data_IF_213746767581
#
_entry.id   IF_213746767581
#
_cell.length_a   1.000
_cell.length_b   1.000
_cell.length_c   1.000
_cell.angle_alpha   90.00
_cell.angle_beta   90.00
_cell.angle_gamma   90.00
#
_symmetry.space_group_name_H-M   'P 1'
#
loop_
_entity.id
_entity.type
_entity.pdbx_description
1 polymer ?
#
# COMPACT_ATOMS: atom_id res chain seq x y z
N UNK A 1 13.80 3.79 21.56
CA UNK A 1 12.40 3.30 21.19
C UNK A 1 12.60 2.44 21.11
N UNK A 2 11.74 1.33 22.19
CA UNK A 2 11.38 0.05 21.88
C UNK A 2 9.77 0.36 21.94
N UNK A 3 8.82 0.37 20.79
CA UNK A 3 7.26 0.07 20.98
C UNK A 3 6.57 -1.02 21.64
N UNK A 4 6.64 -0.62 22.96
CA UNK A 4 6.17 -1.82 23.29
C UNK A 4 4.39 -1.44 23.35
N UNK A 5 3.78 -1.81 22.23
CA UNK A 5 2.82 -2.28 22.46
C UNK A 5 1.75 -3.44 23.18
N UNK A 6 1.08 -2.80 23.68
CA UNK A 6 0.26 -4.20 24.63
C UNK A 6 -0.92 -4.41 23.85
N UNK A 7 -0.62 -5.14 22.91
CA UNK A 7 -1.43 -6.11 21.99
C UNK A 7 -1.63 -7.71 22.20
N UNK A 8 -2.83 -7.76 22.34
CA UNK A 8 -3.42 -9.15 22.65
C UNK A 8 -2.89 -9.77 21.31
N UNK A 9 -1.72 -10.98 20.97
CA UNK A 9 -1.77 -11.34 19.86
C UNK A 9 -2.35 -13.11 19.82
N UNK A 10 -3.14 -13.42 19.09
CA UNK A 10 -4.05 -14.50 18.38
C UNK A 10 -3.56 -14.79 17.70
N UNK A 11 -2.85 -16.47 17.83
CA UNK A 11 -1.64 -17.53 17.19
C UNK A 11 -2.98 -18.21 16.32
N UNK A 12 -3.06 -18.62 15.15
CA UNK A 12 -3.56 -19.60 14.30
C UNK A 12 -3.27 -20.71 15.21
N UNK A 13 -4.44 -22.03 15.22
CA UNK A 13 -3.79 -23.16 15.83
C UNK A 13 -3.62 -24.39 14.27
N UNK A 14 -3.35 -25.35 14.62
CA UNK A 14 -2.89 -26.54 13.64
C UNK A 14 -4.16 -26.31 12.39
N UNK A 15 -5.40 -26.74 13.55
CA UNK A 15 -6.82 -27.26 13.04
C UNK A 15 -7.28 -26.02 11.89
N UNK A 16 -6.71 -24.75 11.92
CA UNK A 16 -7.35 -23.43 10.98
C UNK A 16 -6.12 -23.47 9.63
N UNK A 17 -5.15 -23.96 9.93
CA UNK A 17 -3.95 -23.59 8.91
C UNK A 17 -4.09 -25.28 8.14
N UNK A 18 -4.24 -24.92 6.80
CA UNK A 18 -4.41 -25.80 5.60
C UNK A 18 -3.08 -25.80 5.09
N UNK A 19 -2.45 -24.72 5.07
CA UNK A 19 -1.06 -24.57 4.50
C UNK A 19 0.02 -23.86 5.09
N UNK A 20 1.01 -24.03 5.03
CA UNK A 20 2.67 -22.84 6.02
C UNK A 20 3.56 -22.91 5.06
N UNK A 21 4.65 -21.94 4.85
CA UNK A 21 5.48 -21.64 4.08
C UNK A 21 6.44 -20.96 5.33
N UNK A 22 7.58 -21.22 4.68
CA UNK A 22 8.77 -20.03 5.50
C UNK A 22 8.12 -18.31 5.88
N UNK A 23 7.10 -18.32 5.22
CA UNK A 23 6.64 -16.91 5.67
C UNK A 23 5.20 -16.76 6.38
N UNK A 24 4.83 -17.98 6.89
CA UNK A 24 3.60 -18.24 7.37
C UNK A 24 2.79 -19.12 6.60
N UNK A 25 1.18 -18.91 6.89
CA UNK A 25 0.03 -19.16 6.52
C UNK A 25 -0.16 -18.78 5.12
N UNK A 26 -0.70 -19.32 4.08
CA UNK A 26 -1.09 -19.12 2.76
C UNK A 26 -2.02 -18.18 2.85
N UNK A 27 -2.38 -17.32 1.36
CA UNK A 27 -3.24 -16.18 1.73
C UNK A 27 -4.46 -16.75 1.85
N UNK A 28 -5.34 -18.11 1.54
CA UNK A 28 -6.40 -18.49 1.77
C UNK A 28 -6.59 -18.87 3.11
N UNK A 29 -5.75 -19.10 3.87
CA UNK A 29 -5.48 -19.71 5.08
C UNK A 29 -5.93 -17.69 6.18
N UNK A 30 -4.65 -16.71 5.85
CA UNK A 30 -5.15 -15.89 6.35
C UNK A 30 -6.46 -15.48 6.16
N UNK A 31 -6.88 -15.21 5.25
CA UNK A 31 -8.47 -14.68 4.64
C UNK A 31 -9.75 -15.70 5.70
N UNK A 32 -9.16 -16.79 5.44
CA UNK A 32 -10.26 -17.49 6.70
C UNK A 32 -10.49 -16.80 8.04
N UNK A 33 -9.06 -16.51 8.23
CA UNK A 33 -8.48 -16.11 9.78
C UNK A 33 -9.45 -15.14 9.92
N UNK A 34 -9.86 -13.92 8.84
CA UNK A 34 -10.09 -12.18 8.66
C UNK A 34 -11.53 -12.85 8.84
N UNK A 35 -11.83 -13.51 8.07
CA UNK A 35 -13.60 -14.07 7.82
C UNK A 35 -14.53 -14.35 9.44
N UNK A 36 -13.29 -15.44 10.20
CA UNK A 36 -13.65 -15.58 11.48
C UNK A 36 -13.68 -14.41 12.63
N UNK A 37 -12.72 -13.74 12.57
CA UNK A 37 -12.79 -12.60 13.43
C UNK A 37 -13.91 -11.71 13.14
N UNK A 38 -13.59 -10.86 11.95
CA UNK A 38 -14.83 -9.88 11.69
C UNK A 38 -16.61 -10.96 11.86
N UNK A 39 -16.73 -12.49 11.35
CA UNK A 39 -18.00 -13.11 11.83
C UNK A 39 -18.15 -12.53 13.82
N UNK A 40 -16.89 -13.11 14.41
CA UNK A 40 -17.02 -12.63 15.71
C UNK A 40 -16.79 -11.63 16.55
N UNK A 41 -16.78 -10.31 15.93
CA UNK A 41 -16.77 -8.94 16.23
C UNK A 41 -18.09 -8.15 16.00
N UNK A 42 -18.49 -8.95 14.50
CA UNK A 42 -20.23 -8.43 14.19
C UNK A 42 -21.00 -8.86 14.83
N UNK A 43 -21.10 -10.37 15.55
CA UNK A 43 -22.01 -11.26 16.46
C UNK A 43 -21.98 -10.20 17.87
N UNK A 44 -20.92 -10.04 18.07
CA UNK A 44 -20.47 -9.00 19.47
C UNK A 44 -21.13 -7.70 19.00
N UNK A 45 -21.80 -6.80 18.05
CA UNK A 45 -22.04 -5.93 17.45
C UNK A 45 -20.68 -4.83 17.78
N UNK A 46 -19.43 -5.14 17.39
CA UNK A 46 -18.52 -4.31 17.02
C UNK A 46 -17.59 -3.90 16.26
N UNK A 47 -17.73 -3.07 15.82
CA UNK A 47 -16.99 -2.38 14.70
C UNK A 47 -15.55 -3.13 14.32
N UNK A 48 -15.25 -3.18 13.26
CA UNK A 48 -13.63 -3.82 12.87
C UNK A 48 -12.88 -3.35 12.10
N UNK A 49 -12.02 -3.05 12.34
CA UNK A 49 -10.65 -2.90 10.97
C UNK A 49 -9.45 -3.54 10.61
N UNK A 50 -9.50 -4.77 10.20
CA UNK A 50 -8.24 -5.28 9.88
C UNK A 50 -7.29 -4.64 8.85
N UNK A 51 -5.74 -5.09 9.10
CA UNK A 51 -4.71 -4.96 8.62
C UNK A 51 -4.06 -6.13 8.16
N UNK A 52 -4.26 -6.83 6.57
CA UNK A 52 -4.00 -7.48 6.77
C UNK A 52 -2.56 -7.58 5.31
N UNK A 53 -1.73 -8.36 5.83
CA UNK A 53 -0.14 -8.55 4.89
C UNK A 53 -0.25 -9.78 4.31
N UNK A 54 -0.44 -10.10 2.70
CA UNK A 54 -0.31 -11.61 2.20
C UNK A 54 1.64 -11.69 2.75
N UNK A 55 1.05 -12.73 2.11
CA UNK A 55 2.55 -13.98 2.75
C UNK A 55 3.47 -14.41 1.61
N UNK A 56 1.90 -15.34 0.62
CA UNK A 56 2.29 -16.49 -0.54
C UNK A 56 3.48 -15.87 -1.68
N UNK A 57 3.03 -14.14 -1.84
CA UNK A 57 4.05 -13.94 -2.87
C UNK A 57 5.39 -13.20 -2.10
N UNK A 58 5.89 -14.74 -1.58
CA UNK A 58 7.15 -14.85 -1.23
C UNK A 58 8.02 -16.05 -1.77
N UNK A 59 9.59 -16.13 -2.22
CA UNK A 59 10.56 -17.08 -2.50
C UNK A 59 10.31 -18.00 -0.81
N UNK A 60 10.48 -19.09 -1.33
CA UNK A 60 10.27 -19.88 -2.67
C UNK A 60 9.30 -19.78 -3.69
N UNK A 61 8.31 -19.45 -3.09
CA UNK A 61 6.81 -18.88 -3.87
C UNK A 61 6.05 -20.23 -3.85
N UNK A 62 6.02 -21.23 -2.69
CA UNK A 62 4.52 -22.11 -2.48
C UNK A 62 3.79 -21.43 -2.03
N UNK A 63 2.35 -22.35 -2.51
CA UNK A 63 1.40 -22.32 -2.40
C UNK A 63 0.33 -23.73 -2.39
N UNK A 64 -0.61 -23.44 -2.01
CA UNK A 64 -1.27 -25.37 -1.82
C UNK A 64 -1.92 -25.20 -3.58
N UNK A 65 -1.59 -27.23 -3.73
CA UNK A 65 -1.61 -27.20 -4.85
C UNK A 65 -3.12 -27.33 -5.48
N UNK A 66 -3.73 -27.15 -6.77
CA UNK A 66 -4.66 -27.70 -7.28
C UNK A 66 -5.62 -26.72 -7.08
N UNK A 67 -5.32 -25.01 -6.50
CA UNK A 67 -6.20 -23.93 -6.48
C UNK A 67 -6.16 -22.83 -7.70
N UNK A 68 -5.03 -23.21 -8.47
CA UNK A 68 -4.40 -22.70 -9.65
C UNK A 68 -3.91 -23.56 -10.95
N UNK A 69 -3.40 -23.28 -11.85
CA UNK A 69 -3.14 -23.67 -13.38
C UNK A 69 -1.53 -23.85 -13.18
N UNK A 70 -0.83 -22.93 -11.98
CA UNK A 70 0.92 -23.44 -11.73
C UNK A 70 1.51 -23.82 -11.06
N UNK A 71 1.83 -24.89 -10.78
CA UNK A 71 2.77 -25.72 -9.85
C UNK A 71 3.64 -24.50 -9.31
N UNK A 72 3.17 -24.96 -7.53
CA UNK A 72 4.18 -24.19 -6.32
C UNK A 72 5.46 -24.42 -6.76
N UNK A 73 5.83 -22.92 -6.18
CA UNK A 73 7.42 -22.95 -6.37
C UNK A 73 8.09 -22.64 -7.76
N UNK A 74 7.57 -22.50 -8.82
CA UNK A 74 7.93 -22.65 -9.64
C UNK A 74 8.37 -21.18 -10.81
N UNK A 75 7.26 -20.15 -9.30
CA UNK A 75 8.11 -18.76 -9.92
C UNK A 75 7.17 -17.92 -9.30
N UNK A 76 7.06 -16.61 -9.17
CA UNK A 76 6.53 -15.51 -8.89
C UNK A 76 5.60 -15.28 -9.60
N UNK A 77 5.17 -15.64 -10.49
CA UNK A 77 3.74 -15.69 -11.48
C UNK A 77 3.00 -16.61 -10.67
N UNK A 78 3.16 -17.34 -10.42
CA UNK A 78 2.39 -18.65 -9.85
C UNK A 78 2.01 -18.15 -8.61
N UNK A 79 2.62 -17.46 -7.82
CA UNK A 79 1.75 -16.85 -6.51
C UNK A 79 1.45 -15.89 -6.81
N UNK A 80 1.39 -14.78 -7.58
CA UNK A 80 1.06 -13.97 -8.12
C UNK A 80 -0.57 -14.00 -8.33
N UNK A 81 -0.62 -14.94 -9.07
CA UNK A 81 -1.90 -15.79 -9.73
C UNK A 81 -2.59 -16.35 -8.28
N UNK A 82 -1.65 -17.17 -7.75
CA UNK A 82 -2.20 -17.67 -6.42
C UNK A 82 -2.87 -16.88 -5.38
N UNK A 83 -2.31 -15.23 -5.06
CA UNK A 83 -2.66 -14.37 -4.43
C UNK A 83 -3.92 -13.63 -4.98
N UNK A 84 -4.26 -13.66 -6.08
CA UNK A 84 -5.61 -13.15 -6.76
C UNK A 84 -6.25 -14.12 -6.88
N UNK A 85 -6.44 -15.27 -6.86
CA UNK A 85 -7.16 -16.52 -6.73
C UNK A 85 -7.62 -16.09 -5.26
N UNK A 86 -6.78 -16.55 -3.82
CA UNK A 86 -6.96 -16.20 -2.92
C UNK A 86 -8.20 -14.87 -2.24
N UNK A 87 -8.10 -14.34 -3.00
CA UNK A 87 -8.40 -13.07 -3.22
C UNK A 87 -9.90 -12.77 -3.48
N UNK A 88 -10.27 -13.46 -5.09
CA UNK A 88 -11.03 -14.11 -5.12
C UNK A 88 -12.32 -15.03 -4.68
N UNK A 89 -11.47 -15.77 -4.27
CA UNK A 89 -12.31 -16.32 -3.02
C UNK A 89 -12.71 -16.12 -2.00
N UNK A 90 -12.28 -14.87 -0.97
CA UNK A 90 -12.34 -14.49 -0.40
C UNK A 90 -13.70 -13.70 -0.45
N UNK A 91 -13.34 -12.65 -1.51
CA UNK A 91 -14.32 -12.07 -2.01
C UNK A 91 -15.84 -12.33 -2.35
N UNK A 92 -16.15 -13.82 -2.70
CA UNK A 92 -17.13 -14.68 -2.86
C UNK A 92 -17.58 -15.04 -1.69
N UNK A 93 -17.14 -15.51 -0.64
CA UNK A 93 -17.09 -15.26 0.58
C UNK A 93 -17.77 -14.55 1.77
N UNK A 94 -16.78 -13.59 1.50
CA UNK A 94 -17.54 -12.16 2.53
C UNK A 94 -19.00 -11.34 1.55
N UNK A 95 -19.03 -11.55 0.38
CA UNK A 95 -20.01 -11.45 -0.10
C UNK A 95 -21.62 -11.93 0.08
N UNK A 96 -21.59 -13.36 0.74
CA UNK A 96 -22.63 -13.60 1.41
C UNK A 96 -22.53 -13.58 3.46
N UNK A 97 -21.83 -12.52 3.94
CA UNK A 97 -21.96 -12.42 4.89
C UNK A 97 -22.51 -11.13 5.03
N UNK A 98 -23.36 -11.07 6.62
CA UNK A 98 -24.06 -10.07 6.90
C UNK A 98 -23.86 -9.06 6.97
N UNK A 99 -22.20 -8.59 7.49
CA UNK A 99 -21.27 -7.32 8.04
C UNK A 99 -21.25 -6.89 6.17
N UNK A 100 -21.26 -7.45 5.41
CA UNK A 100 -20.41 -7.58 3.97
C UNK A 100 -21.06 -5.79 3.26
N UNK A 101 -21.94 -5.68 3.61
CA UNK A 101 -23.00 -4.19 3.16
C UNK A 101 -22.64 -3.13 3.54
N UNK A 102 -21.97 -3.32 5.19
CA UNK A 102 -21.59 -2.19 5.89
C UNK A 102 -19.81 -2.45 5.78
N UNK A 103 -19.15 -2.92 5.02
CA UNK A 103 -17.76 -3.15 4.86
C UNK A 103 -16.96 -2.68 4.15
N UNK A 104 -15.86 -1.93 4.07
CA UNK A 104 -15.11 -1.33 2.66
C UNK A 104 -13.63 -1.97 2.79
N UNK A 105 -13.44 -2.60 1.63
CA UNK A 105 -12.41 -3.10 1.42
C UNK A 105 -11.35 -3.10 0.67
N UNK A 106 -9.81 -2.26 1.45
CA UNK A 106 -9.03 -1.45 0.51
C UNK A 106 -7.94 -2.51 0.14
N UNK A 107 -7.40 -2.60 -1.59
CA UNK A 107 -6.70 -3.41 -2.11
C UNK A 107 -5.32 -2.25 -2.29
N UNK A 108 -4.39 -3.17 -1.87
CA UNK A 108 -2.73 -2.41 -2.16
C UNK A 108 -1.74 -3.05 -1.85
N UNK A 109 -1.38 -2.69 -2.77
CA UNK A 109 0.44 -3.21 -2.61
C UNK A 109 1.95 -2.58 -2.19
N UNK A 110 1.97 -3.43 -0.97
CA UNK A 110 3.24 -2.70 -0.44
C UNK A 110 4.49 -1.89 -0.87
N UNK A 111 4.92 -2.65 -2.08
CA UNK A 111 5.79 -2.09 -2.87
C UNK A 111 6.18 -3.30 -4.42
N UNK A 112 6.64 -2.21 -5.34
CA UNK A 112 7.19 -3.37 -6.35
C UNK A 112 8.37 -4.52 -5.98
N UNK A 113 8.54 -5.32 -7.00
CA UNK A 113 9.37 -6.45 -6.58
C UNK A 113 10.60 -6.35 -6.71
N UNK A 114 11.00 -5.42 -7.47
CA UNK A 114 12.82 -5.22 -7.84
C UNK A 114 12.82 -3.55 -7.52
N UNK A 115 13.47 -3.68 -6.42
CA UNK A 115 13.99 -2.13 -5.99
C UNK A 115 15.68 -1.95 -5.71
N UNK A 116 16.28 -3.51 -6.63
CA UNK A 116 17.75 -3.35 -6.76
C UNK A 116 18.63 -3.00 -7.73
N UNK A 117 19.44 -2.42 -7.86
CA UNK A 117 20.56 -2.64 -9.03
C UNK A 117 20.71 -0.85 -9.66
N UNK A 118 20.44 -0.24 -9.11
CA UNK A 118 20.57 0.94 -10.26
C UNK A 118 20.93 2.49 -9.26
N UNK A 119 21.30 3.22 -9.12
CA UNK A 119 21.62 4.26 -8.99
C UNK A 119 20.39 5.41 -8.91
N UNK A 120 19.49 5.33 -9.80
CA UNK A 120 18.53 5.94 -10.23
C UNK A 120 17.16 5.26 -9.95
N UNK A 121 16.12 6.40 -9.56
CA UNK A 121 15.13 5.94 -9.09
C UNK A 121 14.26 5.51 -10.57
N UNK A 122 13.92 4.38 -10.85
CA UNK A 122 13.15 3.84 -11.87
C UNK A 122 11.83 3.49 -11.48
N UNK A 123 11.10 5.18 -12.12
CA UNK A 123 9.52 5.31 -11.33
C UNK A 123 9.12 4.16 -11.94
N UNK A 124 8.88 3.76 -12.97
CA UNK A 124 8.07 2.59 -13.51
C UNK A 124 7.58 1.06 -11.98
N UNK A 125 8.87 1.21 -11.74
CA UNK A 125 9.00 0.10 -10.68
C UNK A 125 8.90 0.95 -9.29
N UNK A 126 7.70 1.73 -8.78
CA UNK A 126 7.36 2.03 -7.80
C UNK A 126 5.27 2.61 -7.91
N UNK A 127 5.22 1.80 -9.18
CA UNK A 127 3.24 2.24 -9.66
C UNK A 127 2.99 0.71 -8.89
N UNK A 128 2.05 1.00 -7.94
CA UNK A 128 1.25 -0.55 -7.70
C UNK A 128 0.06 -0.19 -7.61
N UNK A 129 -0.75 -1.19 -7.78
CA UNK A 129 -2.26 -1.20 -7.70
C UNK A 129 -2.62 -0.59 -6.48
N UNK A 130 -4.28 -0.13 -6.20
CA UNK A 130 -4.80 0.35 -5.24
C UNK A 130 -5.96 0.39 -5.57
N UNK A 131 -7.17 -0.12 -4.94
CA UNK A 131 -8.50 -0.45 -5.04
C UNK A 131 -9.83 -0.14 -3.91
N UNK A 132 -10.19 0.75 -3.55
CA UNK A 132 -11.45 0.92 -2.50
C UNK A 132 -12.77 0.05 -3.06
N UNK A 133 -12.80 -1.03 -2.57
CA UNK A 133 -13.82 -2.06 -3.12
C UNK A 133 -14.95 -1.88 -2.16
N UNK A 134 -16.17 -1.91 -2.37
CA UNK A 134 -17.42 -1.85 -1.53
C UNK A 134 -18.18 -1.15 -0.97
N UNK A 135 -17.84 0.05 -1.61
CA UNK A 135 -18.24 1.54 -0.88
C UNK A 135 -19.34 2.01 -1.60
N UNK A 136 -20.38 2.00 -0.43
CA UNK A 136 -22.15 2.20 -1.16
C UNK A 136 -22.08 3.20 -1.41
N UNK A 137 -23.22 3.48 -2.59
CA UNK A 137 -23.92 5.12 -3.13
C UNK A 137 -22.40 5.64 -4.31
N UNK A 138 -21.55 5.00 -4.93
CA UNK A 138 -20.43 5.34 -5.60
C UNK A 138 -20.64 4.72 -6.51
N UNK A 139 -20.59 5.03 -7.82
CA UNK A 139 -20.42 3.91 -9.13
C UNK A 139 -18.89 3.83 -9.43
N UNK A 140 -18.57 2.73 -9.65
CA UNK A 140 -17.12 2.22 -10.28
C UNK A 140 -16.61 3.35 -11.09
N UNK A 141 -15.28 3.97 -10.56
CA UNK A 141 -14.77 4.92 -11.60
C UNK A 141 -13.25 4.87 -11.03
N UNK A 142 -12.34 5.38 -11.90
CA UNK A 142 -10.73 5.20 -12.09
C UNK A 142 -10.33 6.91 -11.42
N UNK A 143 -9.50 7.19 -10.73
CA UNK A 143 -8.87 8.22 -9.85
C UNK A 143 -7.97 8.53 -10.95
N UNK A 144 -7.03 8.98 -11.88
CA UNK A 144 -5.91 9.44 -12.61
C UNK A 144 -5.37 10.15 -12.02
N UNK A 145 -5.99 10.99 -10.91
CA UNK A 145 -4.58 11.46 -10.50
C UNK A 145 -3.38 10.82 -9.81
N UNK A 146 -1.86 11.19 -10.16
CA UNK A 146 -1.05 11.04 -9.70
C UNK A 146 -1.19 11.46 -8.54
N UNK A 147 -0.75 10.00 -7.69
CA UNK A 147 -0.82 9.68 -6.44
C UNK A 147 0.64 9.10 -5.65
N UNK A 148 0.23 8.81 -3.96
CA UNK A 148 0.96 8.08 -3.58
C UNK A 148 0.50 7.35 -2.31
N UNK A 149 0.88 6.02 -1.85
CA UNK A 149 0.18 5.46 -1.17
C UNK A 149 -0.41 6.38 -0.25
N UNK A 150 0.23 7.13 0.40
CA UNK A 150 -0.14 8.18 1.87
C UNK A 150 -1.33 8.95 1.80
N UNK A 151 -1.97 8.84 1.03
CA UNK A 151 -3.24 9.84 0.00
C UNK A 151 -3.85 8.59 0.53
N UNK A 152 -3.90 7.94 0.53
CA UNK A 152 -5.46 6.33 0.33
C UNK A 152 -6.72 6.80 1.42
N UNK A 153 -5.86 7.01 2.67
CA UNK A 153 -6.75 6.99 3.52
C UNK A 153 -7.70 8.45 3.62
N UNK A 154 -6.61 9.28 3.45
CA UNK A 154 -7.87 10.62 3.01
C UNK A 154 -8.50 11.19 1.75
N UNK A 155 -7.98 10.20 0.49
CA UNK A 155 -9.46 10.20 -0.38
C UNK A 155 -10.23 9.11 0.59
N UNK A 156 -10.31 7.81 0.72
CA UNK A 156 -11.35 6.82 1.57
C UNK A 156 -12.27 7.93 2.62
N UNK A 157 -11.53 9.08 3.61
CA UNK A 157 -12.50 9.65 4.00
C UNK A 157 -13.15 10.75 3.58
N UNK A 158 -12.85 11.33 2.27
CA UNK A 158 -13.44 12.11 1.62
C UNK A 158 -14.43 11.74 1.03
N UNK A 159 -14.13 10.17 0.42
CA UNK A 159 -15.11 9.44 -0.27
C UNK A 159 -16.57 8.88 0.56
N UNK A 160 -16.19 9.17 2.21
CA UNK A 160 -17.19 8.64 3.26
C UNK A 160 -17.50 9.62 3.22
N UNK A 161 -17.33 11.22 3.11
CA UNK A 161 -18.11 12.50 3.38
C UNK A 161 -17.56 12.77 4.77
N UNK A 162 -16.55 12.29 5.38
CA UNK A 162 -15.73 12.27 6.73
C UNK A 162 -15.06 13.47 7.47
N UNK A 163 -15.81 14.13 8.31
CA UNK A 163 -14.84 15.35 8.51
C UNK A 163 -13.64 15.06 9.11
N UNK A 164 -12.30 15.30 8.80
CA UNK A 164 -10.95 14.82 9.54
C UNK A 164 -9.90 15.54 9.87
N UNK A 165 -9.41 15.81 11.17
CA UNK A 165 -8.02 16.32 11.06
C UNK A 165 -6.92 15.42 11.43
N UNK A 166 -5.51 16.14 10.41
CA UNK A 166 -4.81 14.74 10.50
C UNK A 166 -3.47 15.84 9.90
N UNK A 167 -2.54 15.50 11.08
CA UNK A 167 -1.06 15.70 10.82
C UNK A 167 0.02 15.07 9.70
N UNK A 168 -0.74 14.19 9.14
CA UNK A 168 -0.58 13.46 8.27
C UNK A 168 -0.05 14.17 7.03
N UNK A 169 1.13 13.87 6.03
CA UNK A 169 1.16 14.15 5.11
C UNK A 169 0.50 13.76 3.51
N UNK A 170 -0.51 12.64 3.91
CA UNK A 170 -1.56 12.40 2.74
C UNK A 170 -2.53 13.37 2.18
N UNK A 171 -3.36 13.18 1.37
CA UNK A 171 -4.19 14.25 1.03
C UNK A 171 -5.74 13.23 0.21
N UNK A 172 -6.63 14.09 0.48
CA UNK A 172 -7.76 13.31 -0.92
C UNK A 172 -7.11 14.16 -1.94
N UNK A 173 -7.03 12.84 -3.50
CA UNK A 173 -6.44 13.10 -4.37
C UNK A 173 -7.58 13.88 -5.24
N UNK A 174 -9.11 13.87 -4.44
CA UNK A 174 -9.67 14.56 -5.25
C UNK A 174 -10.37 16.30 -5.54
N UNK A 175 -9.74 16.30 -3.91
CA UNK A 175 -10.21 18.04 -3.54
C UNK A 175 -9.35 18.86 -4.74
N UNK A 176 -10.16 20.21 -4.53
CA UNK A 176 -9.72 21.16 -5.44
C UNK A 176 -8.42 21.61 -5.17
N UNK A 177 -7.78 21.23 -3.73
CA UNK A 177 -6.18 21.77 -3.81
C UNK A 177 -5.48 20.78 -3.80
N UNK A 178 -5.89 19.63 -4.16
CA UNK A 178 -4.89 18.36 -4.30
C UNK A 178 -3.47 19.05 -5.37
N UNK A 179 -2.50 18.76 -5.38
CA UNK A 179 -1.30 18.77 -6.34
C UNK A 179 -0.92 17.48 -6.41
N UNK A 180 -1.23 16.96 -7.57
CA UNK A 180 -0.62 15.76 -8.06
C UNK A 180 0.88 15.23 -7.95
N UNK A 181 1.76 14.53 -6.96
CA UNK A 181 2.53 14.01 -6.91
C UNK A 181 2.92 12.69 -6.47
N UNK A 182 4.41 12.34 -6.35
CA UNK A 182 4.61 11.03 -6.05
C UNK A 182 5.97 11.06 -4.95
N UNK A 183 6.02 10.54 -4.23
CA UNK A 183 6.71 10.20 -3.05
C UNK A 183 7.50 9.05 -2.77
N UNK A 184 8.88 9.17 -3.29
CA UNK A 184 9.42 7.94 -3.51
C UNK A 184 10.79 7.96 -2.85
N UNK A 185 10.93 6.51 -2.15
CA UNK A 185 12.14 6.05 -1.27
C UNK A 185 12.91 4.92 -1.59
N UNK A 186 14.26 5.16 -1.91
CA UNK A 186 15.54 3.57 -1.94
C UNK A 186 16.24 3.88 -1.18
N UNK A 187 16.93 2.62 -1.03
CA UNK A 187 17.72 2.67 0.49
C UNK A 187 18.68 3.91 0.43
N UNK A 188 19.34 4.85 -0.64
CA UNK A 188 19.62 5.77 -0.74
C UNK A 188 19.30 7.00 -1.09
N UNK A 189 18.03 6.72 -1.70
CA UNK A 189 17.88 7.92 -2.31
C UNK A 189 16.01 8.73 -2.32
N UNK A 190 15.96 9.58 -2.14
CA UNK A 190 14.25 10.11 -1.82
C UNK A 190 13.93 10.66 -3.19
N UNK A 191 12.48 10.27 -4.01
CA UNK A 191 12.40 11.19 -5.00
C UNK A 191 10.92 11.75 -4.52
N UNK A 192 11.13 12.95 -5.24
CA UNK A 192 9.88 13.99 -5.51
C UNK A 192 9.34 14.35 -6.68
N UNK A 193 8.33 13.38 -7.41
CA UNK A 193 7.88 14.12 -8.72
C UNK A 193 6.67 14.68 -8.62
N UNK A 194 6.62 15.69 -9.21
CA UNK A 194 5.62 16.58 -9.37
C UNK A 194 5.50 17.64 -11.22
N UNK A 195 4.54 17.04 -11.87
CA UNK A 195 4.58 17.48 -13.29
C UNK A 195 5.30 16.61 -13.83
N UNK A 196 5.85 16.99 -14.50
CA UNK A 196 7.33 16.08 -14.99
C UNK A 196 8.46 16.57 -14.52
N UNK A 197 8.83 17.06 -13.63
CA UNK A 197 9.92 17.58 -12.53
C UNK A 197 10.07 16.43 -11.28
N UNK A 198 10.96 16.19 -11.77
CA UNK A 198 11.83 14.50 -10.58
C UNK A 198 12.54 15.35 -9.97
N UNK A 199 12.86 15.35 -8.69
CA UNK A 199 13.61 15.72 -7.76
C UNK A 199 13.97 14.63 -6.80
N UNK A 200 16.09 14.77 -6.92
CA UNK A 200 15.91 13.21 -6.35
C UNK A 200 17.24 14.12 -5.27
N UNK A 201 16.75 13.85 -3.99
CA UNK A 201 17.56 14.17 -3.02
C UNK A 201 18.27 12.50 -2.38
N UNK A 202 20.32 13.54 -2.41
CA UNK A 202 20.90 12.13 -2.22
C UNK A 202 21.81 12.75 -0.98
N UNK A 203 22.54 11.63 0.06
CA UNK A 203 23.06 12.27 0.98
C UNK A 203 24.14 12.80 0.47
N UNK A 204 24.24 13.88 1.42
CA UNK A 204 25.45 14.71 1.52
C UNK A 204 25.54 16.15 -0.27
N UNK A 205 24.41 16.12 -1.08
CA UNK A 205 23.87 16.54 -2.39
C UNK A 205 23.46 16.99 -2.30
N UNK A 206 23.10 18.59 -3.63
CA UNK A 206 22.23 19.54 -3.82
C UNK A 206 20.97 18.24 -4.54
N UNK A 207 19.94 19.00 -4.31
CA UNK A 207 18.83 18.45 -5.14
C UNK A 207 18.91 18.45 -6.49
N UNK A 208 19.23 17.25 -7.26
CA UNK A 208 18.97 17.16 -8.45
C UNK A 208 17.66 17.06 -9.26
N UNK A 209 17.69 17.79 -10.36
CA UNK A 209 15.59 17.88 -11.37
C UNK A 209 16.55 17.36 -12.13
N UNK A 210 15.35 16.37 -12.68
CA UNK A 210 15.33 16.04 -14.07
C UNK A 210 14.14 15.89 -14.48
N UNK A 211 13.99 15.96 -15.89
CA UNK A 211 12.70 15.73 -16.83
C UNK A 211 11.85 14.55 -16.59
N UNK A 212 10.85 13.87 -16.63
CA UNK A 212 10.53 12.49 -16.43
C UNK A 212 9.66 12.47 -17.58
N UNK A 213 9.56 11.85 -18.39
CA UNK A 213 8.84 11.07 -19.51
C UNK A 213 8.07 10.12 -19.21
N UNK A 214 6.77 10.02 -18.73
CA UNK A 214 6.15 8.51 -18.68
C UNK A 214 5.71 7.69 -19.52
N UNK A 215 6.09 8.11 -21.09
CA UNK A 215 5.54 7.11 -21.74
C UNK A 215 6.83 6.44 -22.08
N UNK A 216 7.95 6.84 -22.31
CA UNK A 216 9.33 5.88 -21.98
C UNK A 216 9.49 5.64 -20.91
N UNK A 217 9.80 6.22 -19.83
CA UNK A 217 10.22 5.86 -18.50
C UNK A 217 11.84 6.27 -18.04
N UNK A 218 11.90 7.75 -18.94
CA UNK A 218 12.79 8.31 -19.21
C UNK A 218 13.64 9.54 -18.16
N UNK A 219 14.15 9.77 -17.46
CA UNK A 219 14.40 10.51 -17.09
C UNK A 219 15.84 11.65 -17.97
N UNK A 220 15.95 13.11 -17.64
CA UNK A 220 16.67 13.95 -18.80
C UNK A 220 17.19 14.61 -17.60
N UNK A 221 18.42 15.12 -17.24
CA UNK A 221 19.37 16.03 -16.42
C UNK A 221 18.97 17.22 -16.88
N UNK A 222 18.02 18.10 -15.47
CA UNK A 222 17.21 19.84 -15.87
C UNK A 222 17.42 20.45 -14.82
N UNK A 223 17.45 21.89 -15.24
CA UNK A 223 18.33 22.81 -14.37
C UNK A 223 17.54 22.95 -13.38
N UNK A 224 18.10 22.48 -11.79
CA UNK A 224 17.81 22.71 -10.95
C UNK A 224 16.66 23.78 -10.65
N UNK A 225 15.12 22.88 -10.19
CA UNK A 225 14.52 23.85 -8.93
C UNK A 225 14.41 24.28 -7.91
N UNK A 226 14.44 25.09 -7.61
CA UNK A 226 14.96 25.46 -6.15
C UNK A 226 14.05 25.20 -5.20
N UNK A 227 12.53 25.86 -5.84
CA UNK A 227 11.32 25.48 -5.26
C UNK A 227 10.87 24.00 -5.06
N UNK A 228 10.46 23.13 -6.05
CA UNK A 228 10.82 21.98 -6.46
C UNK A 228 11.77 20.80 -5.10
N UNK A 229 12.89 21.67 -5.16
CA UNK A 229 14.02 21.32 -3.95
C UNK A 229 13.82 21.54 -2.80
N UNK A 230 13.34 22.88 -2.64
CA UNK A 230 12.83 23.45 -0.91
C UNK A 230 11.31 22.34 -0.86
N UNK A 231 10.71 22.41 -1.80
CA UNK A 231 9.56 21.35 -1.45
C UNK A 231 9.62 19.64 -0.91
N UNK A 232 10.59 19.36 -2.12
CA UNK A 232 11.13 18.10 -1.91
C UNK A 232 11.56 17.70 -0.61
N UNK A 233 12.89 18.45 0.04
CA UNK A 233 13.19 18.75 1.42
C UNK A 233 12.86 18.59 2.31
N UNK A 234 11.50 19.76 2.34
CA UNK A 234 10.49 19.88 3.30
C UNK A 234 9.80 18.86 3.45
N UNK A 235 9.20 17.89 2.68
CA UNK A 235 8.56 16.47 3.07
C UNK A 235 9.34 15.93 3.96
N UNK A 236 10.32 15.41 3.41
CA UNK A 236 10.85 14.10 4.25
C UNK A 236 12.07 14.86 5.46
N UNK A 237 11.89 15.90 5.66
CA UNK A 237 12.81 16.78 6.81
C UNK A 237 11.82 17.05 7.72
N UNK A 238 10.58 17.33 7.55
CA UNK A 238 9.33 17.92 8.56
C UNK A 238 8.51 16.30 8.91
N UNK A 239 8.73 15.04 7.78
CA UNK A 239 8.33 13.89 7.97
C UNK A 239 9.33 13.05 9.24
N UNK A 240 10.92 13.57 9.17
CA UNK A 240 11.53 12.71 10.62
C UNK A 240 11.87 13.81 11.47
N UNK A 241 11.63 15.41 11.31
CA UNK A 241 11.50 15.87 12.72
C UNK A 241 10.57 15.80 13.53
N UNK A 242 9.33 15.07 12.79
CA UNK A 242 7.89 15.41 13.65
C UNK A 242 7.99 13.85 14.18
N UNK A 243 8.50 12.49 13.80
CA UNK A 243 8.45 11.18 14.04
C UNK A 243 9.38 11.63 15.11
N UNK A 244 11.34 12.32 15.06
CA UNK A 244 11.62 12.17 16.22
C UNK A 244 11.55 13.30 17.59
N UNK A 245 10.42 13.81 17.19
CA UNK A 245 10.07 14.88 18.05
C UNK A 245 8.82 14.83 18.74
N UNK A 246 8.09 13.03 18.26
CA UNK A 246 7.18 13.09 18.68
C UNK A 246 5.67 13.69 18.22
N UNK A 247 6.12 14.52 17.27
CA UNK A 247 4.88 15.45 16.52
C UNK A 247 3.39 14.08 15.80
N UNK A 248 4.60 13.38 15.46
CA UNK A 248 3.16 12.42 14.87
C UNK A 248 2.23 11.14 15.67
N UNK A 249 2.67 11.48 17.15
CA UNK A 249 1.97 11.20 17.97
C UNK A 249 0.62 11.98 18.50
N UNK A 250 -0.22 11.13 18.21
CA UNK A 250 -1.85 11.43 18.39
C UNK A 250 -2.04 11.40 20.39
#
# INVERSE_FOLDING_TARGET
MGDAYLVKRTILTDSEVSFENAWGVSDGDLFAAVIRDADKRHSLKTPFYDFVMTTSNHRPFTYPKGKIDIPPGTGREGAVKYTDYAIGEFLRQVRKKPWFSNTVFIFVADHCAESAGKNEIDISRYHIPAMIYNLNGLPPSIIPSLCSQIDLYPTLFGLLKWDFESNNFGMDVRSPGYRPRILLGTYQKLGYLRSDTLVVLSPRKAPQSYLYDFKTNTQTSAKSSETLGREAISYYQSAYYLFRTGGLKE
#
